data_IF_501435014074
#
_entry.id   IF_501435014074
#
_cell.length_a   1.000
_cell.length_b   1.000
_cell.length_c   1.000
_cell.angle_alpha   90.00
_cell.angle_beta   90.00
_cell.angle_gamma   90.00
#
_symmetry.space_group_name_H-M   'P 1'
#
loop_
_entity.id
_entity.type
_entity.pdbx_description
1 polymer ?
#
# COMPACT_ATOMS: atom_id res chain seq x y z
N UNK A 1 16.46 -8.88 12.48
CA UNK A 1 15.45 -8.16 11.63
C UNK A 1 14.71 -7.58 12.27
N UNK A 2 14.10 -6.73 12.95
CA UNK A 2 13.50 -6.31 14.23
C UNK A 2 12.02 -6.19 13.63
N UNK A 3 11.39 -6.80 13.87
CA UNK A 3 9.56 -6.73 13.35
C UNK A 3 8.93 -5.70 14.75
N UNK A 4 8.21 -4.16 13.67
CA UNK A 4 7.59 -3.67 14.54
C UNK A 4 6.11 -3.95 14.73
N UNK A 5 5.56 -5.26 14.72
CA UNK A 5 3.68 -5.96 14.22
C UNK A 5 3.80 -5.81 15.61
N UNK A 6 2.08 -5.90 15.98
CA UNK A 6 1.73 -5.66 17.08
C UNK A 6 0.28 -6.39 17.26
N UNK A 7 -0.18 -7.46 18.41
CA UNK A 7 -1.15 -7.98 17.69
C UNK A 7 -2.16 -8.28 19.30
N UNK A 8 -3.41 -8.79 19.44
CA UNK A 8 -3.98 -8.93 20.36
C UNK A 8 -4.26 -10.03 20.38
N UNK A 9 -4.37 -10.99 21.20
CA UNK A 9 -5.19 -12.42 21.02
C UNK A 9 -6.19 -12.10 21.84
N UNK A 10 -7.31 -13.46 21.09
CA UNK A 10 -9.21 -13.47 22.28
C UNK A 10 -8.71 -13.22 24.00
N UNK A 11 -7.76 -13.85 23.98
CA UNK A 11 -7.35 -13.52 25.49
C UNK A 11 -7.08 -12.59 25.97
N UNK A 12 -7.22 -11.26 25.42
CA UNK A 12 -6.19 -10.10 25.51
C UNK A 12 -5.03 -10.17 25.76
N UNK A 13 -4.24 -10.61 25.26
CA UNK A 13 -2.60 -10.85 25.65
C UNK A 13 -2.59 -9.91 24.47
N UNK A 14 -0.93 -9.03 24.87
CA UNK A 14 -0.17 -8.35 23.75
C UNK A 14 0.53 -8.65 23.18
N UNK A 15 1.31 -9.21 21.59
CA UNK A 15 2.02 -9.79 21.26
C UNK A 15 2.48 -8.52 20.57
N UNK A 16 4.28 -8.51 20.99
CA UNK A 16 4.96 -7.99 19.20
C UNK A 16 5.96 -8.72 18.61
N UNK A 17 6.73 -7.56 17.98
CA UNK A 17 7.57 -8.35 16.81
C UNK A 17 7.40 -9.62 16.03
N UNK A 18 8.16 -10.66 15.97
CA UNK A 18 7.70 -11.74 15.20
C UNK A 18 6.83 -12.98 15.61
N UNK A 19 6.40 -12.43 17.20
CA UNK A 19 5.35 -13.28 17.83
C UNK A 19 3.89 -12.60 17.22
N UNK A 20 3.58 -10.89 16.95
CA UNK A 20 2.68 -11.02 16.44
C UNK A 20 2.69 -11.10 15.22
N UNK A 21 3.48 -10.95 14.08
CA UNK A 21 3.71 -11.79 13.05
C UNK A 21 2.99 -12.71 12.85
N UNK A 22 3.59 -13.78 13.57
CA UNK A 22 2.74 -15.16 13.32
C UNK A 22 1.74 -15.67 13.62
N UNK A 23 1.36 -14.68 14.80
CA UNK A 23 -0.30 -14.65 15.44
C UNK A 23 -0.81 -14.47 14.22
N UNK A 24 -0.66 -13.09 13.43
CA UNK A 24 -1.78 -12.31 12.17
C UNK A 24 -1.33 -13.20 10.80
N UNK A 25 -0.39 -14.13 10.91
CA UNK A 25 0.04 -15.06 9.71
C UNK A 25 -1.24 -16.19 10.02
N UNK A 26 -0.88 -17.04 11.54
CA UNK A 26 -1.92 -18.13 11.45
C UNK A 26 -3.10 -17.44 11.16
N UNK A 27 -3.85 -16.13 11.82
CA UNK A 27 -5.36 -15.94 11.38
C UNK A 27 -5.06 -15.89 9.61
N UNK A 28 -4.61 -15.80 9.11
CA UNK A 28 -4.39 -15.51 7.14
C UNK A 28 -4.44 -17.35 7.04
N UNK A 29 -4.07 -18.49 7.74
CA UNK A 29 -3.85 -19.33 6.93
C UNK A 29 -2.53 -20.03 6.72
N UNK A 30 -1.93 -18.80 7.42
CA UNK A 30 -0.06 -19.27 7.45
C UNK A 30 0.44 -18.06 6.64
N UNK A 31 1.64 -18.13 7.16
CA UNK A 31 2.73 -16.86 6.71
C UNK A 31 3.14 -16.96 5.42
N UNK A 32 2.52 -17.58 4.48
CA UNK A 32 2.42 -17.37 3.12
C UNK A 32 1.71 -17.06 2.50
N UNK A 33 0.50 -17.66 2.73
CA UNK A 33 -0.94 -16.54 2.33
C UNK A 33 -1.26 -15.44 3.04
N UNK A 34 -0.41 -14.80 4.26
CA UNK A 34 -0.01 -13.46 5.00
C UNK A 34 0.54 -13.17 3.80
N UNK A 35 1.64 -13.33 3.41
CA UNK A 35 2.55 -12.45 2.52
C UNK A 35 2.07 -12.23 1.16
N UNK A 36 1.11 -13.40 1.09
CA UNK A 36 0.36 -13.30 -0.61
C UNK A 36 -0.45 -11.57 -0.52
N UNK A 37 -1.11 -11.85 0.73
CA UNK A 37 -2.18 -10.58 0.79
C UNK A 37 -1.32 -9.26 0.93
N UNK A 38 0.15 -9.22 1.93
CA UNK A 38 0.27 -8.09 2.19
C UNK A 38 0.74 -7.60 0.60
N UNK A 39 0.90 -8.53 0.03
CA UNK A 39 2.09 -8.10 -1.87
C UNK A 39 0.36 -7.47 -2.55
N UNK A 40 -0.63 -7.92 -2.55
CA UNK A 40 -2.04 -7.78 -3.03
C UNK A 40 -2.52 -6.51 -2.49
N UNK A 41 -2.44 -6.19 -1.29
CA UNK A 41 -2.25 -4.86 -0.95
C UNK A 41 -2.01 -3.69 -1.68
N UNK A 42 -0.72 -3.96 -1.63
CA UNK A 42 0.50 -3.28 -1.98
C UNK A 42 0.55 -2.93 -3.46
N UNK A 43 0.01 -4.19 -3.83
CA UNK A 43 0.06 -3.98 -5.48
C UNK A 43 -0.82 -3.62 -5.90
N UNK A 44 -2.44 -3.22 -5.24
CA UNK A 44 -3.66 -2.59 -5.54
C UNK A 44 -3.48 -1.21 -4.47
N UNK A 45 -2.57 -1.11 -3.95
CA UNK A 45 -2.00 0.69 -3.93
C UNK A 45 -1.41 1.24 -4.72
N UNK A 46 -0.07 0.64 -5.61
CA UNK A 46 0.10 1.07 -6.55
C UNK A 46 -0.39 1.28 -7.67
N UNK A 47 -0.89 0.27 -7.91
CA UNK A 47 -2.31 0.65 -9.24
C UNK A 47 -3.24 1.90 -9.33
N UNK A 48 -3.65 2.10 -7.79
CA UNK A 48 -4.81 3.04 -7.46
C UNK A 48 -3.66 4.62 -7.95
N UNK A 49 -2.40 4.43 -7.48
CA UNK A 49 -1.48 5.80 -7.31
C UNK A 49 -1.00 5.75 -9.00
N UNK A 50 -0.86 5.25 -9.63
CA UNK A 50 -0.41 4.87 -11.04
C UNK A 50 -1.46 5.48 -11.84
N UNK A 51 -3.05 5.12 -11.45
CA UNK A 51 -3.89 5.16 -11.92
C UNK A 51 -4.42 6.56 -11.49
N UNK A 52 -4.22 7.16 -10.77
CA UNK A 52 -4.25 9.12 -10.41
C UNK A 52 -3.74 9.47 -10.97
N UNK A 53 -2.06 9.17 -10.90
CA UNK A 53 -1.25 10.09 -11.77
C UNK A 53 -1.46 10.32 -13.51
N UNK A 54 -2.10 9.02 -14.00
CA UNK A 54 -2.54 8.81 -15.27
C UNK A 54 -3.81 10.34 -15.61
N UNK A 55 -4.86 9.94 -14.70
CA UNK A 55 -5.61 10.39 -14.35
C UNK A 55 -5.12 12.22 -14.75
N UNK A 56 -4.14 12.75 -13.55
CA UNK A 56 -4.20 13.93 -12.99
C UNK A 56 -3.09 14.15 -14.50
N UNK A 57 -2.29 13.38 -15.47
CA UNK A 57 -1.97 14.22 -16.34
C UNK A 57 -2.63 14.01 -17.53
N UNK A 58 -3.58 13.14 -17.71
CA UNK A 58 -4.50 13.26 -18.60
C UNK A 58 -5.64 14.66 -18.73
N UNK A 59 -6.03 15.13 -17.68
CA UNK A 59 -6.62 15.85 -17.15
C UNK A 59 -6.12 17.28 -17.36
N UNK A 60 -4.12 17.40 -17.30
CA UNK A 60 -3.67 18.46 -17.32
C UNK A 60 -4.27 19.08 -18.73
N UNK A 61 -4.50 20.56 -18.21
CA UNK A 61 -4.75 21.72 -19.95
C UNK A 61 -3.49 21.51 -20.62
N UNK A 62 -3.85 21.02 -21.71
CA UNK A 62 -2.67 21.49 -22.81
C UNK A 62 -2.47 23.10 -23.00
N UNK A 63 -1.32 23.62 -22.37
CA UNK A 63 -0.68 24.67 -22.40
C UNK A 63 -0.34 25.00 -23.54
N UNK A 64 -1.30 25.23 -24.63
CA UNK A 64 -0.89 26.08 -25.60
C UNK A 64 -0.17 27.25 -25.58
N UNK A 65 1.26 26.51 -25.97
CA UNK A 65 1.97 28.01 -25.66
C UNK A 65 1.29 28.97 -27.16
N UNK A 66 0.43 30.26 -26.61
CA UNK A 66 0.39 31.15 -27.29
C UNK A 66 1.80 31.84 -27.73
N UNK A 67 2.36 31.20 -28.80
CA UNK A 67 3.39 31.94 -28.99
C UNK A 67 3.08 33.93 -28.83
N UNK A 68 4.03 34.83 -27.92
CA UNK A 68 3.77 35.91 -27.70
C UNK A 68 3.88 36.35 -28.93
N UNK A 69 2.80 37.17 -29.40
CA UNK A 69 2.88 37.95 -30.67
C UNK A 69 4.29 39.07 -31.06
N UNK A 70 4.74 38.91 -31.99
CA UNK A 70 5.67 40.29 -32.14
C UNK A 70 5.21 41.09 -32.07
N UNK A 71 4.99 42.50 -30.95
CA UNK A 71 5.10 43.53 -31.86
C UNK A 71 6.29 44.45 -30.34
#
# INVERSE_FOLDING_TARGET
MSNSDTAVTKEGKKLAGNAATLFLASLNGGMDQHLDKIMDEVALAAGRAVSVKARQLANQPKLRAVKGGKK
#
